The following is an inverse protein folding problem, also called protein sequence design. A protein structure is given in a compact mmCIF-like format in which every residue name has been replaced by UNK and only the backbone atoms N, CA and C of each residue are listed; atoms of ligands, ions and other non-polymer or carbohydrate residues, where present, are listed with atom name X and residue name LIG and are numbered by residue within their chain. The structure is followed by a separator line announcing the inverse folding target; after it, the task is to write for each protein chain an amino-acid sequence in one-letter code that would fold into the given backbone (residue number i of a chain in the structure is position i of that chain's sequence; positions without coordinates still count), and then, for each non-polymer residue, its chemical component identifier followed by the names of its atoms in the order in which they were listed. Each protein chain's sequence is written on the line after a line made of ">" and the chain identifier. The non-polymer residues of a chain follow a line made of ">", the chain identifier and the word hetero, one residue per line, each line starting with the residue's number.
data_IF_159781396304
#
_entry.id   IF_159781396304
#
_cell.length_a   1.000
_cell.length_b   1.000
_cell.length_c   1.000
_cell.angle_alpha   90.00
_cell.angle_beta   90.00
_cell.angle_gamma   90.00
#
_symmetry.space_group_name_H-M   'P 1'
#
loop_
_entity.id
_entity.type
_entity.pdbx_description
1 polymer ?
#
# COMPACT_ATOMS: atom_id res chain seq x y z
N UNK A 1 43.23 -79.42 -9.85
CA UNK A 1 43.57 -79.28 -8.97
C UNK A 1 42.69 -78.16 -8.00
N UNK A 2 42.57 -78.48 -6.77
CA UNK A 2 41.29 -78.20 -5.46
C UNK A 2 41.38 -76.82 -5.29
N UNK A 3 39.46 -76.30 -5.43
CA UNK A 3 39.42 -75.17 -4.05
C UNK A 3 39.86 -75.53 -2.65
N UNK A 4 40.37 -74.68 -2.01
CA UNK A 4 40.24 -74.63 -0.56
C UNK A 4 39.90 -72.46 -0.31
N UNK A 5 38.89 -72.85 0.98
CA UNK A 5 38.22 -71.89 1.33
C UNK A 5 38.52 -71.03 2.61
N UNK A 6 38.39 -69.79 2.88
CA UNK A 6 38.37 -69.36 3.97
C UNK A 6 38.93 -68.97 5.47
N UNK A 7 38.74 -68.14 6.13
CA UNK A 7 38.01 -67.33 7.17
C UNK A 7 38.61 -66.35 7.34
N UNK A 8 37.36 -65.36 7.76
CA UNK A 8 37.64 -63.60 8.32
C UNK A 8 38.49 -63.75 9.84
N UNK A 9 39.21 -62.48 9.79
CA UNK A 9 39.35 -61.81 10.89
C UNK A 9 39.15 -60.64 10.94
N UNK A 10 37.66 -60.37 11.85
CA UNK A 10 37.70 -59.01 12.38
C UNK A 10 38.41 -58.26 13.94
N UNK A 11 39.51 -57.58 13.17
CA UNK A 11 39.86 -56.69 14.53
C UNK A 11 39.26 -55.82 14.34
N UNK A 12 39.16 -55.76 16.09
CA UNK A 12 38.24 -54.51 16.61
C UNK A 12 38.50 -53.21 16.03
N UNK A 13 38.10 -52.18 16.33
CA UNK A 13 37.78 -50.60 16.37
C UNK A 13 38.48 -50.30 17.31
N UNK A 14 39.80 -49.57 17.31
CA UNK A 14 40.11 -48.64 17.86
C UNK A 14 41.65 -47.90 17.14
N UNK A 15 40.54 -46.80 16.78
CA UNK A 15 41.50 -45.74 16.54
C UNK A 15 40.45 -44.50 15.65
N UNK A 16 39.52 -43.69 16.15
CA UNK A 16 38.65 -42.89 15.85
C UNK A 16 39.36 -41.53 17.02
N UNK A 17 40.58 -41.36 17.25
CA UNK A 17 40.88 -40.29 18.05
C UNK A 17 42.50 -39.49 17.69
N UNK A 18 42.20 -39.15 16.61
CA UNK A 18 42.93 -38.76 16.14
C UNK A 18 42.98 -37.76 14.95
N UNK A 19 42.57 -36.33 15.46
CA UNK A 19 43.06 -35.16 14.43
C UNK A 19 41.43 -33.80 15.27
N UNK A 20 41.72 -33.95 16.41
CA UNK A 20 40.64 -32.65 17.00
C UNK A 20 41.55 -31.45 17.24
N UNK A 21 43.03 -31.33 17.39
CA UNK A 21 43.86 -30.72 17.62
C UNK A 21 44.98 -29.89 16.19
N UNK A 22 44.99 -30.52 15.50
CA UNK A 22 45.14 -29.93 14.12
C UNK A 22 44.33 -29.25 13.14
N UNK A 23 42.94 -29.54 13.94
CA UNK A 23 41.61 -28.78 13.10
C UNK A 23 41.20 -27.28 13.66
N UNK A 24 41.18 -27.32 14.79
CA UNK A 24 41.70 -26.31 15.76
C UNK A 24 42.32 -25.37 15.52
N UNK A 25 43.78 -26.06 15.19
CA UNK A 25 44.91 -25.14 15.26
C UNK A 25 44.69 -23.89 13.68
N UNK A 26 44.48 -25.36 12.63
CA UNK A 26 43.74 -24.10 11.00
C UNK A 26 42.56 -23.64 11.44
N UNK A 27 41.59 -24.24 11.81
CA UNK A 27 40.06 -22.96 11.85
C UNK A 27 40.77 -21.72 12.95
N UNK A 28 41.39 -21.47 13.73
CA UNK A 28 41.94 -20.64 14.45
C UNK A 28 43.16 -19.68 13.58
N UNK A 29 43.63 -20.19 12.97
CA UNK A 29 44.63 -19.23 11.91
C UNK A 29 43.99 -18.94 10.60
N UNK A 30 42.98 -19.69 10.14
CA UNK A 30 42.28 -18.91 9.45
C UNK A 30 41.14 -18.02 9.67
N UNK A 31 40.90 -17.95 11.08
CA UNK A 31 39.52 -17.32 11.55
C UNK A 31 41.10 -15.75 12.10
N UNK A 32 41.77 -15.95 12.08
CA UNK A 32 42.50 -14.67 12.55
C UNK A 32 43.12 -14.30 11.33
N UNK A 33 43.99 -14.84 10.03
CA UNK A 33 44.04 -13.90 8.80
C UNK A 33 42.70 -13.57 8.21
N UNK A 34 41.62 -14.24 8.49
CA UNK A 34 40.32 -13.46 7.56
C UNK A 34 40.10 -12.08 8.35
N UNK A 35 40.20 -11.81 10.14
CA UNK A 35 39.88 -11.24 10.49
C UNK A 35 40.84 -9.83 10.30
N UNK A 36 42.34 -10.04 10.25
CA UNK A 36 43.02 -9.31 10.11
C UNK A 36 43.05 -8.77 8.24
N UNK A 37 42.53 -9.70 7.15
CA UNK A 37 42.05 -8.50 6.19
C UNK A 37 40.85 -8.08 5.94
N UNK A 38 40.00 -8.26 6.70
CA UNK A 38 38.75 -7.81 7.01
C UNK A 38 38.74 -6.30 7.61
N UNK A 39 39.68 -6.60 8.83
CA UNK A 39 40.64 -4.52 9.32
C UNK A 39 40.97 -4.08 8.61
N UNK A 40 42.06 -4.71 7.77
CA UNK A 40 42.81 -3.96 6.49
C UNK A 40 41.80 -3.39 5.57
N UNK A 41 40.73 -4.00 5.40
CA UNK A 41 39.96 -3.72 4.32
C UNK A 41 39.27 -2.37 4.73
N UNK A 42 38.70 -2.46 6.09
CA UNK A 42 37.65 -1.43 6.32
C UNK A 42 38.66 0.18 6.83
N UNK A 43 40.20 -0.15 6.88
CA UNK A 43 40.89 1.04 7.30
C UNK A 43 41.20 1.70 5.88
N UNK A 44 41.23 0.86 5.08
CA UNK A 44 41.28 1.80 3.52
C UNK A 44 39.76 2.11 3.02
N UNK A 45 38.92 1.66 3.30
CA UNK A 45 37.43 2.51 3.08
C UNK A 45 37.24 3.59 3.52
N UNK A 46 37.67 3.35 5.06
CA UNK A 46 37.77 4.27 5.66
C UNK A 46 38.78 5.98 5.17
N UNK A 47 39.61 5.74 4.90
CA UNK A 47 40.71 6.69 4.29
C UNK A 47 40.27 7.22 3.32
N UNK A 48 39.63 6.57 2.07
CA UNK A 48 39.54 6.37 0.79
C UNK A 48 38.21 7.72 0.65
N UNK A 49 37.17 7.63 2.27
CA UNK A 49 36.15 8.19 2.49
C UNK A 49 36.24 9.68 2.87
N UNK A 50 37.10 9.63 3.64
CA UNK A 50 38.06 10.80 3.90
C UNK A 50 38.85 11.60 3.19
N UNK A 51 39.68 11.23 2.26
CA UNK A 51 39.68 11.84 0.98
C UNK A 51 38.67 12.15 0.57
N UNK A 52 37.76 11.54 -0.23
CA UNK A 52 36.66 11.87 -0.84
C UNK A 52 35.99 13.07 -0.06
N UNK A 53 35.82 13.05 1.43
CA UNK A 53 35.23 14.21 1.86
C UNK A 53 36.02 15.43 1.83
N UNK A 54 37.33 15.24 1.68
CA UNK A 54 38.19 16.68 1.87
C UNK A 54 38.06 17.16 0.45
N UNK A 55 38.17 16.41 -0.52
CA UNK A 55 37.92 17.10 -1.88
C UNK A 55 37.03 17.78 -2.47
N UNK A 56 35.39 17.22 -1.69
CA UNK A 56 34.05 17.98 -1.22
C UNK A 56 34.06 19.06 -0.47
N UNK A 57 34.64 19.07 0.43
CA UNK A 57 35.07 20.34 0.97
C UNK A 57 36.13 21.67 0.50
N UNK A 58 36.79 21.14 0.04
CA UNK A 58 37.66 22.09 -1.22
C UNK A 58 36.85 22.84 -2.36
N UNK A 59 36.02 21.73 -3.07
CA UNK A 59 35.01 22.37 -4.46
C UNK A 59 33.48 22.89 -3.55
N UNK A 60 33.11 22.92 -2.20
CA UNK A 60 32.14 24.06 -1.42
C UNK A 60 32.95 25.09 -0.98
N UNK A 61 33.90 25.05 -0.57
CA UNK A 61 35.03 26.31 -0.05
C UNK A 61 35.27 27.18 -0.93
N UNK A 62 35.31 26.25 -2.58
CA UNK A 62 35.66 27.28 -3.62
C UNK A 62 34.69 28.38 -4.13
N UNK A 63 33.07 27.27 -4.27
CA UNK A 63 31.93 27.84 -4.19
C UNK A 63 31.35 29.00 -3.25
N UNK A 64 31.60 28.91 -1.71
CA UNK A 64 31.89 29.94 -0.95
C UNK A 64 32.24 30.84 -1.33
N UNK A 65 33.26 30.68 -1.55
CA UNK A 65 34.40 32.20 -1.64
C UNK A 65 33.78 33.20 -2.80
N UNK A 66 33.26 31.98 -3.88
CA UNK A 66 32.77 33.16 -5.13
C UNK A 66 31.50 33.67 -5.21
N UNK A 67 30.23 33.32 -4.01
CA UNK A 67 29.47 33.82 -3.39
C UNK A 67 29.94 34.49 -2.92
N UNK A 68 31.10 34.76 -2.00
CA UNK A 68 31.29 35.72 -0.89
C UNK A 68 31.81 37.01 -1.68
N UNK A 69 32.34 37.30 -3.12
CA UNK A 69 32.89 38.11 -4.23
C UNK A 69 31.09 38.74 -4.48
N UNK A 70 30.87 37.78 -5.19
CA UNK A 70 29.50 38.36 -5.46
C UNK A 70 28.54 39.62 -4.59
N UNK A 71 28.41 38.87 -3.11
CA UNK A 71 27.79 39.81 -2.23
C UNK A 71 28.61 41.38 -2.27
N UNK A 72 29.86 41.31 -2.16
CA UNK A 72 30.79 42.48 -2.14
C UNK A 72 30.29 43.71 -3.52
N UNK A 73 30.78 43.02 -4.56
CA UNK A 73 30.08 43.86 -5.55
C UNK A 73 28.50 44.14 -5.62
N UNK A 74 27.44 43.71 -4.98
CA UNK A 74 26.13 44.22 -4.50
C UNK A 74 26.14 45.32 -4.24
N UNK A 75 27.22 45.68 -2.51
CA UNK A 75 27.04 46.37 -1.58
C UNK A 75 27.48 47.58 -2.36
N UNK A 76 29.13 47.41 -3.29
CA UNK A 76 28.72 48.64 -3.94
C UNK A 76 27.77 49.30 -5.23
N UNK A 77 27.32 48.71 -5.60
CA UNK A 77 26.18 48.97 -6.84
C UNK A 77 24.71 49.26 -6.01
N UNK A 78 24.84 48.81 -4.22
CA UNK A 78 23.92 49.31 -3.93
C UNK A 78 24.28 50.63 -3.57
N UNK A 79 25.62 51.00 -3.20
CA UNK A 79 26.02 52.45 -2.71
C UNK A 79 25.65 53.35 -4.17
N UNK A 80 26.19 52.89 -5.35
CA UNK A 80 26.17 54.14 -6.08
C UNK A 80 24.59 54.23 -6.89
N UNK A 81 23.93 53.06 -7.02
CA UNK A 81 22.30 52.99 -7.11
C UNK A 81 21.63 54.35 -6.02
N UNK A 82 21.99 53.94 -4.69
CA UNK A 82 21.58 54.95 -3.64
C UNK A 82 21.66 56.53 -4.33
N UNK A 83 22.65 56.78 -4.65
CA UNK A 83 23.80 58.15 -4.57
C UNK A 83 22.59 58.88 -5.48
N UNK A 84 22.47 57.45 -7.12
CA UNK A 84 22.02 58.75 -8.32
C UNK A 84 20.55 58.33 -7.87
N UNK A 85 20.22 57.39 -7.45
CA UNK A 85 18.24 57.22 -7.77
C UNK A 85 18.10 58.11 -6.84
N UNK A 86 17.96 58.62 -5.78
CA UNK A 86 17.65 59.51 -5.37
C UNK A 86 17.08 60.83 -6.04
N UNK A 87 17.88 61.64 -6.54
CA UNK A 87 17.72 62.26 -7.49
C UNK A 87 16.55 62.61 -8.64
N UNK A 88 16.42 61.18 -9.12
CA UNK A 88 15.46 60.27 -9.81
C UNK A 88 13.88 60.35 -9.38
N UNK A 89 14.32 59.38 -8.44
CA UNK A 89 13.20 59.16 -7.24
C UNK A 89 11.70 60.43 -6.75
N UNK A 90 13.02 61.56 -6.66
CA UNK A 90 12.43 62.95 -6.37
C UNK A 90 11.32 63.45 -7.66
N UNK A 91 12.25 63.49 -8.31
CA UNK A 91 11.02 63.67 -9.84
C UNK A 91 9.72 63.24 -10.18
N UNK A 92 9.43 61.76 -10.04
CA UNK A 92 8.77 60.73 -10.04
C UNK A 92 7.72 60.90 -8.94
N UNK A 93 8.32 61.03 -7.90
CA UNK A 93 7.10 61.52 -6.58
C UNK A 93 6.68 62.70 -6.95
N UNK A 94 7.13 64.01 -7.43
CA UNK A 94 6.60 65.38 -7.80
C UNK A 94 5.61 64.98 -8.55
N UNK A 95 5.85 64.46 -9.82
CA UNK A 95 4.97 63.67 -10.60
C UNK A 95 3.88 63.10 -10.46
N UNK A 96 4.24 62.12 -9.42
CA UNK A 96 2.92 61.13 -8.59
C UNK A 96 1.76 61.94 -7.99
N UNK A 97 2.51 62.75 -7.14
CA UNK A 97 1.58 63.76 -6.43
C UNK A 97 0.66 64.69 -7.24
N UNK A 98 1.61 65.04 -8.41
CA UNK A 98 0.91 66.02 -9.26
C UNK A 98 -0.36 65.19 -10.15
N UNK A 99 -0.37 64.07 -10.34
CA UNK A 99 -0.94 62.92 -10.80
C UNK A 99 -2.25 62.70 -9.32
N UNK A 100 -2.23 62.96 -8.17
CA UNK A 100 -3.71 63.09 -7.50
C UNK A 100 -3.02 61.39 -7.03
N UNK A 101 -1.96 60.52 -6.64
CA UNK A 101 -1.84 59.59 -5.81
C UNK A 101 -0.86 59.76 -4.96
N UNK A 102 -1.68 60.13 -3.34
CA UNK A 102 -1.45 60.05 -2.38
C UNK A 102 0.11 59.50 -1.75
N UNK A 103 1.54 59.56 -2.47
CA UNK A 103 2.33 58.36 -1.99
C UNK A 103 3.34 59.43 -0.97
N UNK A 104 3.59 58.72 0.21
CA UNK A 104 4.47 58.76 1.11
C UNK A 104 5.75 58.67 0.40
N UNK A 105 6.54 59.60 0.02
CA UNK A 105 8.43 59.67 -0.61
C UNK A 105 8.65 58.97 0.78
N UNK A 106 8.68 58.77 1.61
CA UNK A 106 9.58 58.57 2.91
C UNK A 106 9.19 56.95 3.24
N UNK A 107 8.44 56.54 3.19
CA UNK A 107 8.00 54.83 2.60
C UNK A 107 8.01 54.55 1.74
N UNK A 108 7.95 55.37 0.65
CA UNK A 108 8.85 54.53 -0.80
C UNK A 108 10.06 54.24 -0.98
N UNK A 109 10.75 55.48 -0.33
CA UNK A 109 12.49 55.40 0.14
C UNK A 109 12.96 54.00 1.26
N UNK A 110 12.17 53.93 2.02
CA UNK A 110 12.01 52.87 2.88
C UNK A 110 11.93 51.76 2.19
N UNK A 111 11.02 51.45 1.38
CA UNK A 111 10.90 50.27 0.82
C UNK A 111 11.66 50.04 -0.93
N UNK A 112 12.75 51.07 -1.02
CA UNK A 112 13.46 51.30 -2.16
C UNK A 112 14.59 50.29 -1.32
N UNK A 113 15.10 51.15 0.23
CA UNK A 113 16.35 50.54 0.94
C UNK A 113 16.07 49.36 1.28
N UNK A 114 14.57 48.79 1.68
CA UNK A 114 14.34 47.09 2.03
C UNK A 114 14.48 46.14 0.99
N UNK A 115 14.32 46.85 -0.59
CA UNK A 115 14.33 46.19 -1.28
C UNK A 115 15.87 45.62 -1.68
N UNK A 116 16.50 46.79 -1.86
CA UNK A 116 18.13 46.91 -2.11
C UNK A 116 18.71 46.02 -0.91
N UNK A 117 18.69 46.10 0.35
CA UNK A 117 19.21 45.38 1.67
C UNK A 117 18.70 44.32 1.12
N UNK A 118 17.57 43.27 0.84
CA UNK A 118 17.34 42.35 0.85
C UNK A 118 17.53 42.04 -0.84
N UNK A 119 17.93 42.28 -1.47
CA UNK A 119 18.39 41.47 -2.79
C UNK A 119 18.65 39.97 -2.88
N UNK A 120 19.93 39.90 -1.93
CA UNK A 120 19.93 38.39 -1.55
C UNK A 120 19.34 37.31 -1.03
N UNK A 121 17.87 37.63 -0.51
CA UNK A 121 17.27 37.46 0.03
C UNK A 121 16.03 36.81 -1.10
N UNK A 122 15.98 38.28 -1.99
CA UNK A 122 15.04 38.01 -3.16
C UNK A 122 15.77 37.04 -4.48
N UNK A 123 17.03 36.96 -4.29
CA UNK A 123 17.99 35.83 -5.36
C UNK A 123 17.82 34.63 -4.72
N UNK A 124 17.83 34.66 -3.40
CA UNK A 124 17.57 32.80 -3.11
C UNK A 124 16.00 32.77 -3.76
N UNK A 125 14.84 33.75 -3.36
CA UNK A 125 13.55 33.39 -3.75
C UNK A 125 13.38 33.01 -4.75
N UNK A 126 14.23 33.84 -6.00
CA UNK A 126 14.18 33.71 -7.74
C UNK A 126 14.69 32.52 -7.73
N UNK A 127 16.16 31.92 -7.02
CA UNK A 127 16.15 30.58 -7.37
C UNK A 127 15.47 29.49 -6.87
N UNK A 128 14.80 29.50 -5.59
CA UNK A 128 13.60 28.52 -5.17
C UNK A 128 12.81 28.58 -6.73
N UNK A 129 12.00 30.02 -7.11
CA UNK A 129 11.31 29.95 -8.13
C UNK A 129 11.98 29.52 -9.50
N UNK A 130 12.80 29.26 -9.77
CA UNK A 130 13.57 28.36 -11.12
C UNK A 130 13.62 26.82 -10.66
N UNK A 131 13.78 26.78 -9.47
CA UNK A 131 13.97 25.30 -9.29
C UNK A 131 12.64 24.61 -9.07
N UNK A 132 11.15 25.56 -8.50
CA UNK A 132 10.02 25.24 -8.53
C UNK A 132 9.60 24.60 -10.22
N UNK A 133 10.18 26.02 -11.33
CA UNK A 133 9.90 25.88 -12.78
C UNK A 133 10.02 24.78 -13.03
N UNK A 134 11.55 24.28 -12.80
CA UNK A 134 12.02 23.36 -13.17
C UNK A 134 11.40 22.20 -13.15
N UNK A 135 11.38 21.96 -11.46
CA UNK A 135 10.48 20.65 -11.31
C UNK A 135 8.96 20.46 -11.90
N UNK A 136 8.51 21.96 -12.30
CA UNK A 136 6.90 21.90 -12.85
C UNK A 136 7.48 21.28 -14.35
N UNK A 137 8.50 21.83 -15.20
CA UNK A 137 9.50 21.56 -16.50
C UNK A 137 8.97 19.73 -16.47
N UNK A 138 9.70 19.78 -15.54
CA UNK A 138 10.35 17.89 -15.66
C UNK A 138 8.75 17.12 -15.24
N UNK A 139 7.79 17.28 -14.66
CA UNK A 139 6.86 16.68 -14.02
C UNK A 139 5.57 17.15 -15.17
N UNK A 140 5.22 18.07 -15.59
CA UNK A 140 4.71 18.25 -16.72
C UNK A 140 4.40 17.54 -18.06
N UNK A 141 5.35 16.70 -18.60
CA UNK A 141 5.74 15.29 -19.76
C UNK A 141 4.86 14.36 -18.95
N UNK A 142 5.09 14.14 -17.64
CA UNK A 142 4.60 12.90 -17.29
C UNK A 142 3.23 13.21 -16.82
N UNK A 143 2.96 14.33 -16.43
CA UNK A 143 1.64 14.77 -16.01
C UNK A 143 0.74 14.58 -17.26
N UNK A 144 1.31 15.21 -18.38
CA UNK A 144 0.16 14.72 -19.65
C UNK A 144 -0.09 13.61 -19.60
N UNK A 145 1.08 12.49 -19.84
CA UNK A 145 0.63 10.87 -20.42
C UNK A 145 -0.07 10.06 -19.59
N UNK A 146 0.42 10.21 -18.15
CA UNK A 146 -0.73 9.89 -16.85
C UNK A 146 -1.31 10.04 -17.05
N UNK A 147 -2.15 11.53 -16.74
CA UNK A 147 -3.28 12.14 -16.93
C UNK A 147 -4.46 11.96 -17.91
N UNK A 148 -3.67 11.72 -19.27
CA UNK A 148 -4.86 11.24 -20.05
C UNK A 148 -5.06 9.70 -20.18
N UNK A 149 -4.36 9.24 -19.74
CA UNK A 149 -5.14 7.82 -19.79
C UNK A 149 -5.26 7.02 -18.42
N UNK A 150 -5.17 8.41 -17.25
CA UNK A 150 -6.10 8.04 -16.28
C UNK A 150 -7.39 8.58 -16.32
N UNK A 151 -7.29 9.96 -16.97
CA UNK A 151 -8.76 10.33 -17.36
C UNK A 151 -9.52 9.40 -18.17
N UNK A 152 -8.67 8.53 -19.29
CA UNK A 152 -9.76 7.38 -20.22
C UNK A 152 -9.85 6.26 -19.14
N UNK A 153 -9.05 6.08 -18.22
CA UNK A 153 -9.45 4.57 -17.73
C UNK A 153 -10.78 4.97 -16.77
N UNK A 154 -10.73 6.48 -16.21
CA UNK A 154 -11.51 6.62 -14.95
C UNK A 154 -13.24 6.88 -15.96
N UNK A 155 -12.98 7.23 -17.22
CA UNK A 155 -14.05 7.22 -18.09
C UNK A 155 -14.52 5.99 -18.44
N UNK A 156 -13.90 4.53 -18.78
CA UNK A 156 -13.82 3.70 -19.07
C UNK A 156 -14.74 2.76 -17.74
N UNK A 157 -14.14 3.12 -16.59
CA UNK A 157 -14.91 2.88 -15.47
C UNK A 157 -16.44 3.56 -14.85
N UNK A 158 -16.03 4.54 -15.40
CA UNK A 158 -17.72 5.16 -15.20
C UNK A 158 -18.76 4.54 -16.01
N UNK A 159 -18.35 4.46 -17.64
CA UNK A 159 -19.09 3.57 -18.35
C UNK A 159 -19.64 2.39 -18.26
N UNK A 160 -18.19 1.57 -17.74
CA UNK A 160 -18.84 0.22 -16.88
C UNK A 160 -19.79 0.25 -15.45
N UNK A 161 -19.67 1.49 -15.29
CA UNK A 161 -20.58 1.52 -14.02
C UNK A 161 -19.74 1.13 -12.51
N UNK A 162 -18.53 1.25 -12.51
CA UNK A 162 -17.63 0.95 -11.18
C UNK A 162 -18.19 1.69 -10.45
N UNK A 163 -18.03 3.16 -10.45
CA UNK A 163 -18.74 3.78 -9.74
C UNK A 163 -20.07 4.26 -8.85
N UNK A 164 -20.90 3.38 -9.94
CA UNK A 164 -22.36 3.51 -9.43
C UNK A 164 -22.69 1.89 -8.82
N UNK A 165 -21.59 1.15 -8.91
CA UNK A 165 -21.89 -0.30 -8.02
C UNK A 165 -20.81 0.05 -6.87
N UNK A 166 -19.49 0.62 -6.47
CA UNK A 166 -19.15 0.93 -5.55
C UNK A 166 -19.88 1.94 -4.46
N UNK A 167 -20.78 2.83 -4.96
CA UNK A 167 -21.44 4.01 -4.52
C UNK A 167 -22.91 2.98 -3.39
N UNK A 168 -23.31 2.12 -4.67
CA UNK A 168 -24.92 1.44 -4.00
C UNK A 168 -23.68 -0.01 -3.02
N UNK A 169 -22.63 -0.44 -3.32
CA UNK A 169 -22.35 -1.30 -2.06
C UNK A 169 -21.74 0.01 -0.77
N UNK A 170 -21.31 0.97 -1.09
CA UNK A 170 -21.11 1.85 0.21
C UNK A 170 -22.96 2.36 0.51
N UNK A 171 -24.06 2.23 0.12
CA UNK A 171 -25.25 1.98 0.68
C UNK A 171 -25.44 0.90 0.90
N UNK A 172 -25.14 -0.02 0.66
CA UNK A 172 -25.55 -1.45 1.26
C UNK A 172 -24.59 -1.64 2.37
N UNK A 173 -23.59 -1.27 2.73
CA UNK A 173 -22.92 -1.58 3.85
C UNK A 173 -23.34 0.02 5.04
N UNK A 174 -23.57 0.97 4.28
CA UNK A 174 -24.62 1.71 5.42
C UNK A 174 -25.89 1.44 6.39
N UNK A 175 -26.37 0.54 5.28
CA UNK A 175 -27.91 0.01 5.60
C UNK A 175 -27.65 -0.82 6.90
N UNK A 176 -26.55 -2.51 6.13
CA UNK A 176 -25.82 -2.87 7.24
C UNK A 176 -25.78 -2.24 8.54
N UNK A 177 -24.45 -1.29 8.62
CA UNK A 177 -24.18 -0.98 9.71
C UNK A 177 -24.91 0.10 10.76
N UNK A 178 -26.54 0.68 10.05
CA UNK A 178 -27.12 1.36 10.61
C UNK A 178 -28.36 0.49 11.63
N UNK A 179 -28.48 -0.85 10.58
CA UNK A 179 -29.76 -2.06 11.28
C UNK A 179 -28.47 -2.99 12.15
N UNK A 180 -27.29 -3.50 11.79
CA UNK A 180 -26.46 -4.30 12.59
C UNK A 180 -25.37 -3.54 13.34
N UNK A 181 -25.24 -3.63 14.43
CA UNK A 181 -24.27 -2.83 15.49
C UNK A 181 -22.99 -3.54 15.26
N UNK A 182 -22.07 -2.71 16.19
CA UNK A 182 -20.89 -3.31 15.85
C UNK A 182 -20.75 -4.82 16.08
N UNK A 183 -21.23 -4.97 17.44
CA UNK A 183 -21.48 -6.74 17.97
C UNK A 183 -21.72 -7.32 16.95
N UNK A 184 -23.13 -6.70 16.39
CA UNK A 184 -23.61 -8.20 15.22
C UNK A 184 -23.07 -8.18 14.28
N UNK A 185 -22.04 -7.05 13.23
CA UNK A 185 -21.25 -7.03 12.41
C UNK A 185 -20.20 -8.22 12.59
N UNK A 186 -19.51 -7.85 14.54
CA UNK A 186 -18.72 -9.17 14.34
C UNK A 186 -19.24 -10.39 14.92
N UNK A 187 -20.46 -10.65 15.24
CA UNK A 187 -20.72 -12.15 15.43
C UNK A 187 -20.98 -12.39 13.98
N UNK A 188 -21.52 -11.94 12.85
CA UNK A 188 -21.12 -12.36 11.48
C UNK A 188 -20.34 -12.47 10.75
N UNK A 189 -19.07 -11.88 11.23
CA UNK A 189 -17.77 -11.89 10.71
C UNK A 189 -17.36 -13.28 11.08
N UNK A 190 -18.05 -13.52 12.56
CA UNK A 190 -17.07 -14.99 13.19
C UNK A 190 -17.89 -16.07 12.88
N UNK A 191 -19.26 -15.75 11.64
CA UNK A 191 -20.34 -16.85 11.54
C UNK A 191 -20.25 -17.00 10.11
N UNK A 192 -19.61 -15.77 8.89
CA UNK A 192 -19.22 -15.73 8.12
C UNK A 192 -19.44 -16.93 6.95
N UNK A 193 -18.02 -17.62 7.45
CA UNK A 193 -17.65 -19.11 6.35
C UNK A 193 -18.31 -19.93 6.93
N UNK A 194 -18.92 -20.53 7.92
CA UNK A 194 -20.23 -21.41 7.88
C UNK A 194 -21.65 -20.95 7.15
N UNK A 195 -22.11 -19.59 7.47
CA UNK A 195 -22.84 -19.04 6.14
C UNK A 195 -22.66 -19.35 4.73
N UNK A 196 -21.69 -19.03 4.51
CA UNK A 196 -20.91 -19.05 2.85
C UNK A 196 -20.53 -20.55 2.40
N UNK A 197 -20.87 -21.73 3.47
CA UNK A 197 -20.47 -22.82 3.36
C UNK A 197 -21.96 -23.63 3.11
N UNK A 198 -22.66 -23.07 3.77
CA UNK A 198 -24.35 -23.12 3.64
C UNK A 198 -24.85 -22.75 2.53
N UNK A 199 -24.46 -21.43 2.14
CA UNK A 199 -25.04 -21.23 0.43
C UNK A 199 -24.31 -22.25 -0.59
N UNK A 200 -23.05 -22.30 -0.06
CA UNK A 200 -22.65 -22.73 -1.52
C UNK A 200 -22.95 -24.59 -1.67
N UNK A 201 -23.38 -24.76 -0.32
CA UNK A 201 -24.18 -26.35 0.13
C UNK A 201 -25.80 -26.61 -0.37
N UNK A 202 -26.83 -24.84 -0.06
CA UNK A 202 -27.90 -25.02 -0.97
C UNK A 202 -27.70 -24.83 -2.56
N UNK A 203 -26.61 -24.84 -3.24
CA UNK A 203 -26.52 -24.19 -4.02
C UNK A 203 -25.82 -25.20 -4.99
N UNK A 204 -25.83 -26.43 -4.51
CA UNK A 204 -25.33 -27.32 -5.27
C UNK A 204 -26.96 -27.89 -5.78
N UNK A 205 -25.89 -28.58 -7.15
CA UNK A 205 -27.39 -28.55 -7.93
C UNK A 205 -28.66 -29.49 -7.76
N UNK A 206 -28.33 -30.95 -7.07
CA UNK A 206 -28.97 -31.43 -6.05
C UNK A 206 -29.87 -30.93 -5.22
N UNK A 207 -29.58 -30.25 -4.37
CA UNK A 207 -30.35 -29.12 -3.39
C UNK A 207 -31.14 -27.99 -3.57
N UNK A 208 -30.51 -27.48 -4.79
CA UNK A 208 -31.18 -26.18 -5.57
C UNK A 208 -32.77 -27.06 -6.22
N UNK A 209 -32.21 -27.84 -7.17
CA UNK A 209 -33.54 -28.84 -7.70
C UNK A 209 -34.79 -28.95 -6.22
N UNK A 210 -34.15 -29.58 -5.05
CA UNK A 210 -35.13 -29.97 -3.77
C UNK A 210 -35.69 -28.91 -3.44
N UNK A 211 -35.37 -28.21 -3.18
CA UNK A 211 -35.34 -26.30 -3.15
C UNK A 211 -36.61 -25.99 -3.71
N UNK A 212 -36.72 -26.26 -5.24
CA UNK A 212 -37.20 -25.49 -6.18
C UNK A 212 -38.27 -26.39 -6.10
N UNK A 213 -38.34 -27.44 -6.61
CA UNK A 213 -39.68 -28.55 -6.45
C UNK A 213 -40.69 -28.05 -4.95
N UNK A 214 -39.88 -28.09 -3.32
CA UNK A 214 -40.81 -28.37 -2.84
C UNK A 214 -41.20 -26.67 -2.65
N UNK A 215 -40.50 -25.91 -3.23
CA UNK A 215 -41.43 -24.27 -3.52
C UNK A 215 -42.40 -24.02 -4.23
N UNK A 216 -41.90 -25.04 -5.54
CA UNK A 216 -43.08 -25.34 -6.69
C UNK A 216 -44.26 -26.09 -6.29
N UNK A 217 -43.99 -26.79 -5.15
CA UNK A 217 -45.33 -27.33 -4.51
C UNK A 217 -46.12 -27.34 -3.43
N UNK A 218 -45.56 -26.37 -3.26
CA UNK A 218 -45.96 -25.39 -2.11
C UNK A 218 -46.98 -24.27 -2.49
N UNK A 219 -46.66 -23.65 -4.01
CA UNK A 219 -47.23 -22.88 -4.14
C UNK A 219 -48.76 -23.11 -4.88
N UNK A 220 -48.51 -24.36 -5.19
CA UNK A 220 -49.62 -25.19 -5.72
C UNK A 220 -50.54 -25.96 -5.47
N UNK A 221 -50.26 -26.10 -3.73
CA UNK A 221 -50.93 -25.82 -2.54
C UNK A 221 -52.09 -25.41 -2.77
N UNK A 222 -53.48 -25.00 -2.91
CA UNK A 222 -54.43 -24.26 -2.47
C UNK A 222 -54.74 -24.44 -1.36
N UNK A 223 -53.74 -23.46 -0.43
CA UNK A 223 -53.90 -23.92 0.76
C UNK A 223 -55.40 -23.05 1.68
N UNK A 224 -56.36 -22.70 0.91
CA UNK A 224 -57.70 -21.85 1.57
C UNK A 224 -58.67 -23.09 1.12
N UNK A 225 -58.48 -24.04 0.95
CA UNK A 225 -59.15 -25.41 0.62
C UNK A 225 -58.73 -27.01 0.96
N UNK A 226 -58.03 -27.15 2.39
CA UNK A 226 -57.71 -28.39 2.70
C UNK A 226 -58.76 -29.09 2.93
N UNK A 227 -58.58 -30.42 2.49
CA UNK A 227 -60.15 -31.41 2.37
C UNK A 227 -60.08 -31.90 4.21
N UNK A 228 -61.15 -31.90 4.96
CA UNK A 228 -61.45 -32.68 6.05
C UNK A 228 -61.29 -34.19 5.84
N UNK A 229 -60.23 -34.62 6.78
CA UNK A 229 -60.02 -36.00 6.77
C UNK A 229 -60.33 -36.79 7.94
N UNK A 230 -61.57 -37.89 7.90
CA UNK A 230 -62.11 -38.41 8.43
C UNK A 230 -60.99 -39.72 9.02
N UNK A 231 -60.82 -40.33 9.78
CA UNK A 231 -60.34 -41.39 10.55
C UNK A 231 -59.71 -42.35 9.80
N UNK A 232 -61.01 -42.63 9.18
CA UNK A 232 -61.19 -43.99 8.15
C UNK A 232 -60.53 -43.70 7.04
N UNK A 233 -60.59 -42.38 6.31
CA UNK A 233 -60.22 -41.91 5.34
C UNK A 233 -58.50 -42.05 5.65
N UNK A 234 -58.01 -41.17 6.70
CA UNK A 234 -56.59 -41.33 7.15
C UNK A 234 -56.05 -42.75 7.11
N UNK A 235 -56.62 -43.87 7.62
CA UNK A 235 -56.15 -45.26 7.38
C UNK A 235 -56.07 -45.46 5.96
N UNK A 236 -57.27 -45.84 5.46
CA UNK A 236 -57.48 -45.93 3.77
C UNK A 236 -56.02 -45.37 2.92
N UNK A 237 -55.70 -43.79 3.20
CA UNK A 237 -54.58 -42.97 2.85
C UNK A 237 -53.12 -43.15 2.68
N UNK A 238 -52.80 -43.92 4.57
CA UNK A 238 -51.57 -44.37 4.39
C UNK A 238 -51.48 -45.82 4.25
N UNK A 239 -52.43 -46.49 3.25
CA UNK A 239 -52.45 -47.45 2.57
C UNK A 239 -51.72 -47.32 1.48
N UNK A 240 -52.04 -46.05 1.04
CA UNK A 240 -51.96 -45.53 -0.56
C UNK A 240 -49.89 -45.68 -0.49
N UNK A 241 -49.90 -46.07 -2.63
CA UNK A 241 -48.72 -46.89 -2.64
C UNK A 241 -47.44 -44.99 -2.51
N UNK A 242 -48.00 -43.90 -2.68
CA UNK A 242 -47.10 -42.84 -2.01
C UNK A 242 -47.17 -42.77 -0.80
N UNK A 243 -47.76 -42.72 0.19
CA UNK A 243 -47.81 -42.42 1.39
C UNK A 243 -46.80 -43.32 2.08
N UNK A 244 -47.01 -45.08 1.74
CA UNK A 244 -46.18 -45.86 1.85
C UNK A 244 -44.47 -45.17 1.81
N UNK A 245 -44.14 -45.02 0.42
CA UNK A 245 -42.91 -44.32 -0.17
C UNK A 245 -42.65 -43.91 0.63
N UNK A 246 -43.43 -42.07 0.84
CA UNK A 246 -43.01 -41.40 2.01
C UNK A 246 -42.63 -41.68 3.34
N UNK A 247 -43.19 -42.47 4.26
CA UNK A 247 -43.42 -42.95 5.71
C UNK A 247 -41.71 -43.86 4.84
N UNK A 248 -41.27 -44.35 4.27
CA UNK A 248 -40.22 -45.07 4.25
C UNK A 248 -39.18 -44.27 3.57
N UNK A 249 -39.08 -43.32 3.16
CA UNK A 249 -38.62 -42.32 2.69
C UNK A 249 -38.24 -41.64 4.04
N UNK A 250 -38.96 -41.00 4.87
CA UNK A 250 -38.69 -40.60 6.54
C UNK A 250 -38.40 -41.60 7.77
N UNK A 251 -38.83 -42.78 7.24
CA UNK A 251 -37.83 -43.81 8.28
C UNK A 251 -36.53 -43.96 7.56
N UNK A 252 -35.99 -44.14 6.27
CA UNK A 252 -34.47 -44.23 5.84
C UNK A 252 -33.64 -43.04 6.11
N UNK A 253 -34.41 -41.64 6.21
CA UNK A 253 -33.70 -40.96 6.27
C UNK A 253 -33.54 -40.12 7.73
N UNK A 254 -34.10 -40.47 9.16
CA UNK A 254 -34.22 -40.78 10.38
C UNK A 254 -32.95 -41.66 10.63
N UNK A 255 -33.03 -43.00 9.75
CA UNK A 255 -31.84 -44.25 10.49
C UNK A 255 -30.49 -43.34 9.87
N UNK A 256 -30.79 -42.87 8.95
CA UNK A 256 -29.41 -42.35 8.18
C UNK A 256 -29.06 -40.70 9.49
N UNK A 257 -29.67 -40.08 9.92
CA UNK A 257 -29.02 -39.19 10.81
C UNK A 257 -28.97 -39.61 12.23
N UNK A 258 -29.50 -40.68 12.91
CA UNK A 258 -29.36 -41.17 13.98
C UNK A 258 -27.70 -41.95 13.60
N UNK A 259 -27.27 -42.33 12.76
CA UNK A 259 -26.09 -43.04 12.46
C UNK A 259 -25.07 -41.92 12.63
N UNK A 260 -24.85 -41.06 11.93
CA UNK A 260 -24.07 -39.57 12.06
C UNK A 260 -23.91 -38.93 12.60
N UNK A 261 -24.77 -39.22 13.71
CA UNK A 261 -24.58 -38.48 15.51
C UNK A 261 -24.23 -39.22 16.34
N UNK A 262 -23.30 -40.72 15.85
CA UNK A 262 -23.04 -41.30 16.51
C UNK A 262 -21.34 -41.46 16.28
#
# INVERSE_FOLDING_TARGET
>A
MDLLAHPVKRKRNADRFGDANGRKKIINQVIFTDCIKNKKMTDIEIQSKFDDINRKLDIVLEEVLAQKQSRQTVEDLVTDVSLIGSDMFKATVVELDNAGIDVDGEALKQLVFKLIRNIDTINEMFGMLESANDLIKDVTPIIHQVGLDSINKMNELEQKGYFEFIAELGRMIDNVVTHFGAEDVKKLSDNIVPMLELVKSLTQPEMLQAFTNGVNVYKNLNTENIPEYSLWKIMREINTPEMKKGMGFMITFLKNISKENK
#
